data_IF_832149166671
#
_entry.id   IF_832149166671
#
_cell.length_a   1.000
_cell.length_b   1.000
_cell.length_c   1.000
_cell.angle_alpha   90.00
_cell.angle_beta   90.00
_cell.angle_gamma   90.00
#
_symmetry.space_group_name_H-M   'P 1'
#
loop_
_entity.id
_entity.type
_entity.pdbx_description
1 polymer ?
#
# COMPACT_ATOMS: atom_id res chain seq x y z
N UNK A 1 65.68 0.47 17.18
CA UNK A 1 64.51 -0.04 16.13
C UNK A 1 63.20 -0.36 16.68
N UNK A 2 63.10 -0.38 18.10
CA UNK A 2 61.21 -0.52 18.49
C UNK A 2 61.15 1.07 18.78
N UNK A 3 61.67 1.92 19.27
CA UNK A 3 61.34 3.20 19.95
C UNK A 3 60.82 4.34 18.35
N UNK A 4 61.65 3.83 17.13
CA UNK A 4 61.54 4.20 15.84
C UNK A 4 60.31 3.89 15.17
N UNK A 5 60.01 2.83 15.54
CA UNK A 5 58.73 2.10 15.42
C UNK A 5 57.65 2.60 16.03
N UNK A 6 57.80 2.82 17.04
CA UNK A 6 56.49 3.78 18.20
C UNK A 6 56.34 5.21 17.66
N UNK A 7 57.31 5.86 17.18
CA UNK A 7 57.13 6.94 16.95
C UNK A 7 56.55 7.43 15.12
N UNK A 8 56.71 6.32 14.61
CA UNK A 8 55.87 6.02 13.14
C UNK A 8 54.66 5.79 13.37
N UNK A 9 54.40 4.84 13.89
CA UNK A 9 52.76 4.52 14.58
C UNK A 9 52.37 5.53 14.75
N UNK A 10 52.47 6.41 15.88
CA UNK A 10 52.41 7.80 16.46
C UNK A 10 51.89 8.87 15.17
N UNK A 11 52.93 8.90 14.47
CA UNK A 11 52.57 9.51 13.17
C UNK A 11 51.21 9.45 12.63
N UNK A 12 51.84 8.09 12.27
CA UNK A 12 50.32 7.28 10.90
C UNK A 12 49.15 7.56 11.79
N UNK A 13 48.73 7.35 13.36
CA UNK A 13 47.70 7.74 13.89
C UNK A 13 47.48 9.30 14.09
N UNK A 14 48.48 10.07 13.93
CA UNK A 14 47.73 11.39 14.09
C UNK A 14 47.14 12.01 12.79
N UNK A 15 47.89 11.53 11.69
CA UNK A 15 47.78 11.71 9.81
C UNK A 15 46.46 11.10 10.05
N UNK A 16 46.08 9.91 10.25
CA UNK A 16 44.72 9.27 10.25
C UNK A 16 43.38 10.02 11.05
N UNK A 17 43.92 10.50 12.51
CA UNK A 17 42.87 11.83 13.06
C UNK A 17 42.25 12.70 11.81
N UNK A 18 43.67 13.41 11.23
CA UNK A 18 43.50 14.70 11.09
C UNK A 18 42.73 14.32 9.21
N UNK A 19 42.78 13.46 8.91
CA UNK A 19 41.68 13.32 7.63
C UNK A 19 40.54 12.59 7.66
N UNK A 20 40.50 12.20 9.01
CA UNK A 20 39.24 12.13 9.63
C UNK A 20 38.00 13.20 9.87
N UNK A 21 38.32 14.41 9.46
CA UNK A 21 37.49 15.97 9.23
C UNK A 21 36.51 15.26 8.08
N UNK A 22 35.54 14.46 8.78
CA UNK A 22 34.59 14.09 7.97
C UNK A 22 33.59 15.62 7.57
N UNK A 23 33.10 15.89 6.25
CA UNK A 23 32.48 17.06 6.02
C UNK A 23 31.39 17.62 7.12
N UNK A 24 31.79 18.88 7.70
CA UNK A 24 30.66 18.88 8.66
C UNK A 24 29.31 19.34 7.85
N UNK A 25 28.46 18.74 8.33
CA UNK A 25 27.12 18.92 7.26
C UNK A 25 26.83 20.50 7.06
N UNK A 26 26.68 20.93 6.07
CA UNK A 26 26.69 22.42 6.07
C UNK A 26 24.79 22.58 7.35
N UNK A 27 25.33 22.88 8.11
CA UNK A 27 24.14 22.46 9.21
C UNK A 27 23.24 24.33 8.75
N UNK A 28 23.73 24.71 7.61
CA UNK A 28 22.93 26.10 7.38
C UNK A 28 22.02 25.84 6.64
N UNK A 29 21.81 24.96 5.77
CA UNK A 29 20.88 25.06 4.83
C UNK A 29 19.81 23.68 5.41
N UNK A 30 20.24 22.77 6.29
CA UNK A 30 19.56 22.30 7.62
C UNK A 30 18.74 23.16 8.44
N UNK A 31 19.49 24.33 8.80
CA UNK A 31 18.40 25.22 9.80
C UNK A 31 17.93 26.21 8.87
N UNK A 32 17.60 26.57 7.94
CA UNK A 32 17.17 27.45 6.72
C UNK A 32 15.87 26.17 6.50
N UNK A 33 15.72 24.90 6.24
CA UNK A 33 14.93 24.00 6.25
C UNK A 33 13.90 23.80 7.81
N UNK A 34 14.79 23.61 8.71
CA UNK A 34 14.12 23.68 9.93
C UNK A 34 13.41 24.87 10.59
N UNK A 35 14.06 26.20 9.83
CA UNK A 35 13.22 27.26 10.58
C UNK A 35 12.35 27.78 9.52
N UNK A 36 11.81 27.13 8.36
CA UNK A 36 11.18 27.26 7.73
C UNK A 36 10.05 26.74 7.73
N UNK A 37 9.89 25.20 8.43
CA UNK A 37 8.84 24.34 8.92
C UNK A 37 8.55 24.98 9.84
N UNK A 38 8.99 25.09 10.87
CA UNK A 38 9.28 25.65 12.39
C UNK A 38 7.95 27.22 12.41
N UNK A 39 8.40 27.90 11.25
CA UNK A 39 7.71 29.70 11.18
C UNK A 39 6.29 29.18 10.19
N UNK A 40 6.41 28.06 9.32
CA UNK A 40 5.34 27.81 9.00
C UNK A 40 4.05 26.89 9.78
N UNK A 41 4.28 26.60 11.17
CA UNK A 41 3.62 25.37 11.50
C UNK A 41 3.25 26.71 12.86
N UNK A 42 3.90 27.02 13.17
CA UNK A 42 3.92 27.95 14.34
C UNK A 42 3.50 29.42 14.26
N UNK A 43 3.09 29.84 12.92
CA UNK A 43 3.31 31.36 13.06
C UNK A 43 2.53 31.25 11.94
N UNK A 44 2.07 30.69 11.22
CA UNK A 44 0.81 30.70 9.91
C UNK A 44 -0.71 30.99 10.94
N UNK A 45 -0.90 31.68 9.72
CA UNK A 45 -2.51 32.12 10.43
C UNK A 45 -3.63 31.16 10.39
N UNK A 46 -3.83 30.22 9.60
CA UNK A 46 -4.22 28.67 9.45
C UNK A 46 -3.46 27.85 10.04
N UNK A 47 -4.04 26.53 10.52
CA UNK A 47 -3.93 25.38 11.14
C UNK A 47 -3.00 24.73 10.32
N UNK A 48 -2.14 24.39 10.18
CA UNK A 48 -1.19 23.28 8.90
C UNK A 48 -0.75 22.08 9.95
N UNK A 49 -0.90 21.23 9.12
CA UNK A 49 -0.56 19.52 9.18
C UNK A 49 0.63 19.57 8.83
N UNK A 50 1.96 19.27 9.62
CA UNK A 50 2.98 19.62 9.89
C UNK A 50 3.67 18.04 8.90
N UNK A 51 2.88 16.76 9.12
CA UNK A 51 3.04 15.72 8.82
C UNK A 51 2.91 15.63 7.17
N UNK A 52 2.23 16.33 6.84
CA UNK A 52 1.88 16.63 5.26
C UNK A 52 2.49 17.74 4.42
N UNK A 53 2.69 18.99 5.23
CA UNK A 53 3.51 19.72 4.84
C UNK A 53 4.86 18.73 4.62
N UNK A 54 5.76 18.46 6.00
CA UNK A 54 7.47 17.61 5.39
C UNK A 54 7.25 16.57 4.45
N UNK A 55 6.42 15.81 4.25
CA UNK A 55 5.77 15.20 3.17
C UNK A 55 6.28 15.62 1.87
N UNK A 56 5.42 16.74 1.13
CA UNK A 56 4.83 17.77 0.45
C UNK A 56 6.67 18.02 -0.03
N UNK A 57 7.88 18.51 0.79
CA UNK A 57 8.42 18.93 0.73
C UNK A 57 9.29 17.78 0.80
N UNK A 58 9.28 16.97 1.04
CA UNK A 58 10.47 15.92 0.75
C UNK A 58 10.27 15.79 -1.04
N UNK A 59 8.71 15.36 -1.35
CA UNK A 59 8.70 15.50 -2.53
C UNK A 59 9.26 16.21 -3.54
N UNK A 60 9.18 17.32 -3.18
CA UNK A 60 9.37 18.45 -4.02
C UNK A 60 11.39 18.57 -3.98
N UNK A 61 11.74 18.08 -2.96
CA UNK A 61 13.24 17.93 -3.09
C UNK A 61 13.74 16.72 -3.98
N UNK A 62 13.42 15.30 -4.04
CA UNK A 62 13.70 14.25 -4.29
C UNK A 62 13.08 14.88 -6.39
N UNK A 63 11.90 15.54 -6.42
CA UNK A 63 11.72 16.08 -8.13
C UNK A 63 13.10 16.35 -8.47
N UNK A 64 14.08 16.90 -7.66
CA UNK A 64 15.28 17.88 -8.11
C UNK A 64 16.18 17.12 -8.39
N UNK A 65 16.15 15.71 -8.18
CA UNK A 65 16.89 14.89 -8.71
C UNK A 65 16.97 13.81 -9.91
N UNK A 66 16.59 12.78 -9.86
CA UNK A 66 16.07 12.08 -11.02
C UNK A 66 14.80 11.47 -11.32
N UNK A 67 13.98 10.83 -12.19
CA UNK A 67 12.51 10.66 -11.99
C UNK A 67 12.80 9.01 -11.21
N UNK A 68 13.29 8.47 -10.92
CA UNK A 68 13.38 7.34 -10.05
C UNK A 68 13.30 7.41 -8.66
N UNK A 69 13.77 8.79 -7.82
CA UNK A 69 14.15 9.01 -6.75
C UNK A 69 12.62 9.82 -6.30
N UNK A 70 11.68 8.86 -5.68
CA UNK A 70 10.28 9.04 -5.37
C UNK A 70 10.31 9.08 -3.84
N UNK A 71 9.25 9.70 -2.76
CA UNK A 71 9.18 9.32 -1.94
C UNK A 71 7.29 8.17 -1.91
N UNK A 72 7.37 7.94 -0.53
CA UNK A 72 6.18 6.94 -0.69
C UNK A 72 5.95 6.77 0.86
N UNK A 73 4.74 7.28 1.29
CA UNK A 73 4.05 6.88 2.36
C UNK A 73 3.78 5.75 3.03
N UNK A 74 3.92 5.38 4.46
CA UNK A 74 3.72 4.29 5.23
C UNK A 74 2.56 3.41 4.28
N UNK A 75 1.37 4.23 4.21
CA UNK A 75 0.47 3.48 3.25
C UNK A 75 0.43 2.88 1.79
N UNK A 76 1.18 4.01 0.93
CA UNK A 76 1.83 3.39 -0.06
C UNK A 76 2.92 2.70 -0.52
N UNK A 77 3.55 2.53 0.43
CA UNK A 77 4.82 1.17 0.46
C UNK A 77 3.97 0.08 0.80
N UNK A 78 2.56 -0.16 1.90
CA UNK A 78 1.73 -1.58 2.08
C UNK A 78 1.36 -1.65 1.15
N UNK A 79 0.60 -0.77 0.16
CA UNK A 79 -0.05 -1.05 -0.80
C UNK A 79 0.99 -1.44 -2.41
N UNK A 80 2.22 -0.98 -1.94
CA UNK A 80 3.47 -1.79 -3.09
C UNK A 80 3.59 -3.34 -3.09
N UNK A 81 3.57 -3.43 -1.16
CA UNK A 81 4.52 -5.09 -0.69
C UNK A 81 2.98 -5.97 -0.84
N UNK A 82 1.18 -5.72 -1.05
CA UNK A 82 0.23 -6.51 -0.90
C UNK A 82 0.45 -7.70 -1.73
N UNK A 83 0.70 -7.13 -3.31
CA UNK A 83 0.66 -8.65 -3.94
C UNK A 83 1.98 -9.28 -3.48
N UNK A 84 3.16 -8.75 -3.13
CA UNK A 84 4.23 -9.68 -2.99
C UNK A 84 4.06 -10.33 -1.82
N UNK A 85 3.09 -10.14 -0.77
CA UNK A 85 2.75 -10.87 0.40
C UNK A 85 1.50 -11.80 -0.06
N UNK A 86 1.27 -12.06 -0.78
CA UNK A 86 -0.24 -13.00 -1.55
C UNK A 86 -1.09 -12.26 -0.74
N UNK A 87 -1.61 -11.45 0.09
CA UNK A 87 -2.40 -10.53 0.63
C UNK A 87 -3.20 -9.69 0.59
N UNK A 88 -3.82 -8.86 0.54
CA UNK A 88 -4.53 -8.02 1.15
C UNK A 88 -5.91 -7.75 2.11
N UNK A 89 -6.31 -6.93 2.70
CA UNK A 89 -7.16 -6.92 3.82
C UNK A 89 -8.55 -6.15 3.02
N UNK A 90 -9.86 -6.52 3.11
CA UNK A 90 -10.92 -5.79 2.75
C UNK A 90 -12.10 -6.86 2.29
N UNK A 91 -12.91 -6.81 1.99
CA UNK A 91 -14.52 -7.21 1.68
C UNK A 91 -14.42 -8.64 0.90
N UNK A 92 -13.28 -9.10 0.34
CA UNK A 92 -13.02 -9.75 -1.07
C UNK A 92 -14.24 -10.32 -2.19
N UNK A 93 -14.19 -8.76 -2.97
CA UNK A 93 -15.05 -8.91 -4.09
C UNK A 93 -14.11 -8.48 -5.27
N UNK A 94 -14.50 -9.64 -6.60
CA UNK A 94 -13.80 -8.96 -8.07
C UNK A 94 -15.00 -7.97 -8.26
N UNK A 95 -14.33 -6.99 -8.93
CA UNK A 95 -15.58 -5.83 -9.39
C UNK A 95 -15.27 -5.07 -10.69
N UNK A 96 -16.15 -4.54 -11.37
CA UNK A 96 -15.94 -3.58 -12.52
C UNK A 96 -17.13 -2.19 -12.28
N UNK A 97 -16.42 -1.15 -12.91
CA UNK A 97 -16.98 0.12 -12.49
C UNK A 97 -17.62 0.40 -13.74
N UNK A 98 -19.30 -0.09 -13.78
CA UNK A 98 -20.45 0.45 -15.08
C UNK A 98 -21.29 1.43 -14.98
N UNK A 99 -21.57 2.93 -15.57
CA UNK A 99 -21.68 3.83 -15.41
C UNK A 99 -22.18 4.12 -14.04
N UNK A 100 -20.84 4.54 -13.33
CA UNK A 100 -20.40 5.08 -12.10
C UNK A 100 -20.68 4.50 -11.35
N UNK A 101 -20.97 3.14 -11.46
CA UNK A 101 -21.71 2.09 -10.37
C UNK A 101 -20.82 0.91 -10.46
N UNK A 102 -20.48 0.42 -8.81
CA UNK A 102 -19.67 -0.78 -8.44
C UNK A 102 -20.59 -1.90 -8.89
N UNK A 103 -20.34 -2.58 -10.00
CA UNK A 103 -21.15 -4.07 -9.97
C UNK A 103 -19.70 -5.55 -9.56
N UNK A 104 -20.10 -6.01 -8.85
CA UNK A 104 -19.42 -7.46 -8.05
C UNK A 104 -19.69 -8.53 -9.53
N UNK A 105 -18.42 -8.71 -9.75
CA UNK A 105 -17.87 -9.76 -11.11
C UNK A 105 -18.63 -11.15 -10.15
N UNK A 106 -17.51 -11.24 -9.42
CA UNK A 106 -17.28 -12.65 -8.38
C UNK A 106 -17.44 -12.03 -6.74
N UNK A 107 -17.62 -12.22 -5.77
CA UNK A 107 -17.04 -12.50 -4.57
C UNK A 107 -15.76 -13.96 -4.65
N UNK A 108 -14.77 -13.31 -3.56
CA UNK A 108 -13.72 -14.11 -3.80
C UNK A 108 -14.04 -15.56 -2.80
N UNK A 109 -14.07 -16.89 -3.47
CA UNK A 109 -14.66 -18.23 -2.75
C UNK A 109 -13.84 -18.18 -1.26
N UNK A 110 -15.04 -18.25 -0.71
CA UNK A 110 -14.63 -18.23 0.99
C UNK A 110 -14.29 -16.92 1.93
N UNK A 111 -14.23 -16.44 1.08
CA UNK A 111 -14.14 -14.64 1.39
C UNK A 111 -15.12 -13.74 1.84
N UNK A 112 -15.12 -13.13 3.15
CA UNK A 112 -16.09 -12.28 3.51
C UNK A 112 -17.42 -11.77 2.90
N UNK A 113 -17.55 -11.32 1.60
CA UNK A 113 -18.57 -11.05 0.95
C UNK A 113 -19.27 -12.26 0.30
N UNK A 114 -18.89 -13.22 0.40
CA UNK A 114 -19.51 -14.95 -0.04
C UNK A 114 -20.29 -15.31 1.28
N UNK A 115 -19.33 -15.00 2.44
CA UNK A 115 -19.98 -15.45 3.79
C UNK A 115 -21.15 -14.99 3.95
N UNK A 116 -21.31 -13.83 3.54
CA UNK A 116 -22.51 -12.68 4.07
C UNK A 116 -23.52 -12.86 2.78
N UNK A 117 -23.34 -13.65 1.93
CA UNK A 117 -24.02 -14.08 0.39
C UNK A 117 -24.43 -12.56 -0.63
N UNK A 118 -23.54 -12.09 -0.68
CA UNK A 118 -23.14 -11.37 -2.02
C UNK A 118 -23.10 -12.29 -3.18
N UNK A 119 -23.69 -11.63 -4.14
CA UNK A 119 -23.74 -12.74 -5.65
C UNK A 119 -22.76 -11.80 -7.07
N UNK A 120 -22.48 -12.53 -7.66
CA UNK A 120 -22.18 -12.24 -8.73
C UNK A 120 -23.67 -11.70 -9.54
N UNK A 121 -23.22 -9.79 -10.17
CA UNK A 121 -24.06 -9.34 -10.67
C UNK A 121 -24.94 -8.85 -9.27
N UNK A 122 -24.70 -8.23 -8.39
CA UNK A 122 -24.99 -7.49 -7.39
C UNK A 122 -24.02 -6.06 -7.75
N UNK A 123 -24.88 -5.15 -7.61
CA UNK A 123 -24.02 -3.42 -7.84
C UNK A 123 -24.37 -3.08 -6.05
N UNK A 124 -23.21 -2.50 -5.81
CA UNK A 124 -22.84 -1.80 -4.59
C UNK A 124 -22.92 -0.06 -4.66
N UNK A 125 -23.66 0.22 -4.08
CA UNK A 125 -24.88 1.49 -4.23
C UNK A 125 -24.32 2.54 -2.96
N UNK A 126 -24.02 1.75 -1.84
CA UNK A 126 -23.09 2.94 -0.79
C UNK A 126 -22.47 2.13 0.27
N UNK A 127 -21.71 2.59 0.73
CA UNK A 127 -20.44 2.22 1.87
C UNK A 127 -20.90 3.28 3.02
N UNK A 128 -21.20 2.38 4.28
CA UNK A 128 -21.06 2.88 5.36
C UNK A 128 -22.58 4.38 5.00
N UNK A 129 -23.46 3.93 4.54
CA UNK A 129 -24.24 4.91 4.38
C UNK A 129 -23.98 6.14 3.42
N UNK A 130 -22.97 5.77 3.33
CA UNK A 130 -22.64 6.87 2.21
C UNK A 130 -22.71 6.60 0.56
N UNK A 131 -23.57 7.06 -0.62
CA UNK A 131 -22.93 6.85 -1.80
C UNK A 131 -22.38 7.10 -2.64
N UNK A 132 -21.81 6.16 -3.13
CA UNK A 132 -20.64 5.48 -4.04
C UNK A 132 -21.06 5.21 -5.20
N UNK A 133 -22.24 5.02 -5.94
CA UNK A 133 -22.89 5.41 -7.22
C UNK A 133 -23.46 5.98 -7.63
N UNK A 134 -23.48 7.12 -8.92
CA UNK A 134 -23.81 8.22 -9.37
C UNK A 134 -23.15 9.56 -8.86
N UNK A 135 -22.15 9.43 -8.53
CA UNK A 135 -21.46 10.33 -8.06
C UNK A 135 -20.02 10.64 -8.11
N UNK A 136 -19.73 9.74 -9.43
CA UNK A 136 -18.39 10.54 -10.17
C UNK A 136 -17.06 9.78 -8.69
N UNK A 137 -17.14 9.09 -8.04
CA UNK A 137 -16.06 8.62 -7.25
C UNK A 137 -15.19 7.95 -8.20
N UNK A 138 -13.79 7.86 -7.64
CA UNK A 138 -12.61 7.38 -8.71
C UNK A 138 -12.57 6.42 -7.74
N UNK A 139 -12.19 5.25 -8.58
CA UNK A 139 -12.08 3.38 -8.22
C UNK A 139 -11.30 3.61 -6.93
N UNK A 140 -10.25 4.61 -6.99
CA UNK A 140 -9.53 4.53 -5.87
C UNK A 140 -9.97 4.45 -4.46
N UNK A 141 -10.92 5.67 -4.55
CA UNK A 141 -11.89 6.23 -3.16
C UNK A 141 -12.77 5.30 -3.03
N UNK A 142 -13.44 4.67 -4.12
CA UNK A 142 -14.68 3.52 -3.79
C UNK A 142 -13.64 2.28 -3.43
N UNK A 143 -11.82 1.50 -3.33
CA UNK A 143 -11.58 0.56 -3.35
C UNK A 143 -10.94 1.05 -1.59
N UNK A 144 -10.84 2.12 -1.29
CA UNK A 144 -9.89 2.72 -0.17
C UNK A 144 -11.16 2.46 1.12
N UNK A 145 -12.32 2.70 0.66
CA UNK A 145 -13.71 2.73 1.43
C UNK A 145 -14.10 1.10 2.01
N UNK A 146 -13.78 -0.20 0.59
CA UNK A 146 -13.73 -0.83 1.09
C UNK A 146 -13.03 -2.11 1.13
N UNK A 147 -11.87 -1.52 1.36
CA UNK A 147 -10.30 -2.02 2.33
C UNK A 147 -11.07 -1.52 3.64
N UNK A 148 -9.92 -2.54 4.59
CA UNK A 148 -9.43 -1.52 5.81
C UNK A 148 -9.22 -3.00 6.85
N UNK A 149 -8.83 -2.43 7.62
CA UNK A 149 -8.47 -3.89 8.90
C UNK A 149 -8.74 -4.60 8.90
N UNK A 150 -8.26 -5.90 9.29
CA UNK A 150 -9.03 -7.15 9.41
C UNK A 150 -9.84 -7.15 10.56
N UNK A 151 -10.85 -8.10 10.76
CA UNK A 151 -12.20 -7.85 11.43
C UNK A 151 -12.35 -6.54 12.03
N UNK A 152 -12.76 -5.50 10.92
CA UNK A 152 -13.32 -4.26 11.07
C UNK A 152 -14.46 -4.61 9.86
N UNK A 153 -15.81 -3.52 10.47
CA UNK A 153 -16.77 -4.19 9.74
C UNK A 153 -17.60 -2.45 8.68
N UNK A 154 -18.10 -2.98 7.62
CA UNK A 154 -18.12 -2.21 6.86
C UNK A 154 -19.95 -2.64 6.22
N UNK A 155 -20.70 -1.73 6.68
CA UNK A 155 -21.89 -1.64 5.98
C UNK A 155 -22.36 -1.64 4.51
N UNK A 156 -22.78 -2.13 3.67
CA UNK A 156 -23.00 -2.37 2.33
C UNK A 156 -24.62 -2.43 1.88
N UNK A 157 -24.45 -1.32 0.82
CA UNK A 157 -26.33 -1.28 0.05
C UNK A 157 -26.03 -2.10 -1.16
N UNK A 158 -27.05 -2.81 -1.65
CA UNK A 158 -26.76 -2.89 -2.82
C UNK A 158 -28.19 -3.52 -3.19
N UNK A 159 -27.91 -3.29 -4.75
CA UNK A 159 -29.28 -3.67 -5.77
C UNK A 159 -28.41 -4.73 -6.36
N UNK A 160 -29.70 -5.72 -6.09
CA UNK A 160 -30.04 -6.69 -6.54
C UNK A 160 -31.20 -6.90 -7.96
N UNK A 161 -30.61 -7.78 -9.01
CA UNK A 161 -31.56 -7.38 -10.43
C UNK A 161 -32.74 -8.43 -9.87
N UNK A 162 -33.79 -8.63 -9.76
CA UNK A 162 -34.86 -9.12 -9.49
C UNK A 162 -35.24 -8.67 -8.26
N UNK A 163 -35.15 -7.99 -7.47
CA UNK A 163 -35.20 -7.67 -5.67
C UNK A 163 -35.45 -6.28 -5.82
N UNK A 164 -37.19 -6.13 -5.63
CA UNK A 164 -37.25 -4.81 -5.57
C UNK A 164 -36.45 -3.82 -4.87
N UNK A 165 -36.76 -4.00 -3.38
CA UNK A 165 -35.83 -3.79 -2.10
C UNK A 165 -34.18 -3.83 -2.20
N UNK A 166 -34.00 -2.50 -2.03
CA UNK A 166 -32.09 -2.54 -1.74
C UNK A 166 -31.60 -3.41 -0.31
N UNK A 167 -30.58 -4.11 -0.48
CA UNK A 167 -30.12 -5.18 0.52
C UNK A 167 -28.92 -4.57 0.89
N UNK A 168 -28.96 -4.70 2.81
CA UNK A 168 -27.92 -4.42 3.39
C UNK A 168 -27.21 -5.62 3.88
N UNK A 169 -26.13 -5.36 3.87
CA UNK A 169 -24.82 -6.41 4.29
C UNK A 169 -23.75 -6.01 5.30
N UNK A 170 -23.82 -6.03 6.34
CA UNK A 170 -22.57 -5.64 7.11
C UNK A 170 -21.12 -6.92 7.00
N UNK A 171 -20.80 -6.52 6.34
CA UNK A 171 -18.93 -7.40 6.40
C UNK A 171 -18.38 -7.59 6.83
N UNK A 172 -17.72 -8.41 7.71
CA UNK A 172 -16.65 -8.08 8.08
C UNK A 172 -15.42 -8.39 7.89
N UNK A 173 -14.22 -7.49 7.46
CA UNK A 173 -12.78 -7.44 6.64
C UNK A 173 -12.34 -8.53 6.83
N UNK A 174 -11.64 -8.78 6.05
CA UNK A 174 -10.52 -10.04 6.50
C UNK A 174 -9.49 -10.45 5.24
N UNK A 175 -8.14 -10.99 5.67
CA UNK A 175 -7.16 -11.45 4.59
C UNK A 175 -7.80 -12.24 3.42
N UNK A 176 -7.46 -11.59 2.20
CA UNK A 176 -7.95 -11.88 0.57
C UNK A 176 -6.67 -12.40 0.23
N UNK A 177 -6.90 -13.84 0.12
CA UNK A 177 -5.57 -14.32 -0.54
C UNK A 177 -5.61 -13.56 -2.06
N UNK A 178 -4.20 -13.77 -2.67
CA UNK A 178 -4.00 -13.31 -4.00
C UNK A 178 -3.03 -14.91 -4.13
N UNK A 179 -3.74 -15.56 -4.87
CA UNK A 179 -3.20 -16.74 -5.40
C UNK A 179 -2.02 -16.26 -6.73
N UNK A 180 -0.97 -17.16 -6.25
CA UNK A 180 0.08 -17.33 -7.25
C UNK A 180 -0.04 -17.97 -8.59
N UNK A 181 -0.86 -19.56 -7.80
CA UNK A 181 -1.02 -20.41 -8.93
C UNK A 181 -2.93 -20.15 -9.24
N UNK A 182 -2.82 -20.18 -10.72
CA UNK A 182 -3.94 -19.97 -11.59
C UNK A 182 -4.79 -21.44 -12.01
N UNK A 183 -3.64 -22.39 -12.28
CA UNK A 183 -4.30 -23.90 -12.91
C UNK A 183 -3.05 -24.69 -12.41
N UNK A 184 -3.95 -26.09 -12.25
CA UNK A 184 -2.24 -26.78 -11.99
C UNK A 184 -3.77 -28.28 -12.39
N UNK A 185 -3.31 -29.05 -12.94
CA UNK A 185 -3.72 -29.84 -13.54
C UNK A 185 -3.04 -31.17 -14.48
N UNK A 186 -3.43 -32.38 -14.92
CA UNK A 186 -2.82 -32.93 -16.09
C UNK A 186 -3.28 -33.00 -17.24
N UNK A 187 -2.36 -32.75 -17.84
CA UNK A 187 -3.24 -32.41 -19.64
C UNK A 187 -3.25 -34.12 -20.18
N UNK A 188 -1.91 -35.35 -19.48
CA UNK A 188 -1.79 -36.54 -19.84
C UNK A 188 -1.32 -37.01 -18.86
N UNK A 189 -1.56 -38.65 -18.51
CA UNK A 189 -1.09 -39.71 -17.47
C UNK A 189 0.46 -39.19 -16.80
N UNK A 190 1.40 -38.43 -17.31
CA UNK A 190 2.93 -37.82 -16.98
C UNK A 190 3.03 -36.84 -17.52
N UNK A 191 2.01 -35.80 -17.97
CA UNK A 191 2.18 -34.59 -18.11
C UNK A 191 1.38 -33.72 -17.40
N UNK A 192 1.97 -32.88 -16.88
CA UNK A 192 1.32 -31.75 -15.64
C UNK A 192 1.38 -30.18 -16.59
N UNK A 193 0.20 -29.76 -16.34
CA UNK A 193 0.21 -27.95 -16.44
C UNK A 193 0.38 -27.51 -15.34
N UNK A 194 1.14 -26.00 -15.10
CA UNK A 194 0.78 -25.44 -14.07
C UNK A 194 0.61 -23.79 -14.33
N UNK A 195 0.05 -23.31 -14.32
CA UNK A 195 -0.03 -21.59 -14.48
C UNK A 195 0.51 -20.90 -13.28
N UNK A 196 1.50 -20.11 -13.35
CA UNK A 196 1.50 -19.12 -12.35
C UNK A 196 1.70 -17.95 -12.84
N UNK A 197 0.68 -16.76 -12.59
CA UNK A 197 0.57 -15.55 -12.88
C UNK A 197 1.69 -14.68 -12.36
N UNK A 198 1.88 -15.35 -11.19
CA UNK A 198 2.98 -13.88 -10.64
C UNK A 198 3.72 -14.85 -9.59
N UNK A 199 4.79 -14.01 -8.61
CA UNK A 199 5.79 -14.44 -7.73
C UNK A 199 5.77 -13.75 -6.94
N UNK A 200 5.69 -13.82 -5.54
CA UNK A 200 5.27 -13.74 -4.26
C UNK A 200 5.82 -13.96 -2.94
N UNK A 201 5.46 -13.86 -2.18
CA UNK A 201 5.99 -14.46 -0.91
C UNK A 201 5.71 -16.27 -0.63
N UNK A 202 3.94 -16.12 -1.04
CA UNK A 202 3.49 -17.61 -0.74
C UNK A 202 3.43 -18.58 -2.52
N UNK A 203 4.06 -18.42 -3.12
CA UNK A 203 4.53 -19.05 -4.63
C UNK A 203 4.88 -20.36 -4.04
N UNK A 204 5.76 -20.39 -3.94
CA UNK A 204 6.75 -21.43 -3.44
C UNK A 204 6.00 -22.73 -2.43
N UNK A 205 4.79 -22.41 -1.34
CA UNK A 205 3.86 -23.20 -0.69
C UNK A 205 2.77 -23.76 -1.90
N UNK A 206 1.95 -22.68 -2.61
CA UNK A 206 1.07 -22.52 -3.34
C UNK A 206 1.55 -23.72 -4.28
N UNK A 207 2.89 -23.67 -4.54
CA UNK A 207 3.18 -24.51 -5.73
C UNK A 207 4.14 -26.03 -5.20
N UNK A 208 3.75 -26.11 -3.91
CA UNK A 208 3.98 -27.44 -3.19
C UNK A 208 2.66 -28.60 -2.53
N UNK A 209 1.83 -27.66 -2.75
CA UNK A 209 0.32 -28.26 -2.65
C UNK A 209 -0.15 -29.05 -4.18
#
# INVERSE_FOLDING_TARGET
KMEMMKELFTIIICICAVTAQAQKPNNEALRKLQMAEFAITNLYVDKVDEDKLVEEAIIKMLAQLDPHSTYNNAEEVKKMNEPLQGNFEGIGVQFQMIEDTLLVIQPVSNGPSEKVGILAGDRIVAVNDSAIAGVNMSTEDIMSRLRGPKDSEVKLTIVRRGVEDQLYFNVKRDKIPILSLDASYMIQPKIGYIRINRFGATTAEEFAE
#
